data_IF_133912844064
#
_entry.id   IF_133912844064
#
_cell.length_a   1.000
_cell.length_b   1.000
_cell.length_c   1.000
_cell.angle_alpha   90.00
_cell.angle_beta   90.00
_cell.angle_gamma   90.00
#
_symmetry.space_group_name_H-M   'P 1'
#
loop_
_entity.id
_entity.type
_entity.pdbx_description
1 polymer ?
#
# COMPACT_ATOMS: atom_id res chain seq x y z
N UNK A 1 -40.68 38.62 39.28
CA UNK A 1 -39.08 38.33 40.29
C UNK A 1 -39.41 36.86 40.41
N UNK A 2 -38.63 36.11 39.54
CA UNK A 2 -37.88 35.12 39.96
C UNK A 2 -37.34 34.19 38.58
N UNK A 3 -35.99 35.08 38.22
CA UNK A 3 -34.87 34.40 37.29
C UNK A 3 -34.47 33.28 37.51
N UNK A 4 -34.38 32.14 37.19
CA UNK A 4 -34.00 30.91 37.16
C UNK A 4 -33.23 30.76 35.91
N UNK A 5 -31.97 31.24 36.24
CA UNK A 5 -30.67 30.66 34.67
C UNK A 5 -30.38 29.29 34.70
N UNK A 6 -31.17 28.59 33.72
CA UNK A 6 -30.35 26.81 33.32
C UNK A 6 -29.23 26.79 32.71
N UNK A 7 -28.03 27.06 33.37
CA UNK A 7 -27.28 26.03 32.98
C UNK A 7 -26.38 24.90 32.42
N UNK A 8 -26.46 24.46 31.32
CA UNK A 8 -26.31 23.27 30.67
C UNK A 8 -25.05 23.02 30.49
N UNK A 9 -24.04 22.04 31.38
CA UNK A 9 -22.84 21.67 31.51
C UNK A 9 -22.56 21.08 30.48
N UNK A 10 -21.47 21.53 29.91
CA UNK A 10 -20.19 20.82 28.86
C UNK A 10 -20.09 19.37 29.53
N UNK A 11 -20.63 18.41 29.13
CA UNK A 11 -20.14 17.05 29.32
C UNK A 11 -18.25 16.79 28.57
N UNK A 12 -17.74 17.26 29.51
CA UNK A 12 -16.26 16.09 29.59
C UNK A 12 -16.11 14.70 29.93
N UNK A 13 -16.39 14.04 29.08
CA UNK A 13 -15.83 12.71 28.87
C UNK A 13 -14.54 12.38 29.32
N UNK A 14 -14.38 12.26 30.49
CA UNK A 14 -13.21 11.61 31.48
C UNK A 14 -12.61 10.26 30.40
N UNK A 15 -11.80 11.00 30.19
CA UNK A 15 -10.82 9.03 29.94
C UNK A 15 -10.09 8.64 31.37
N UNK A 16 -10.86 8.00 31.77
CA UNK A 16 -9.86 7.23 32.93
C UNK A 16 -8.83 5.83 32.13
N UNK A 17 -7.76 6.43 31.87
CA UNK A 17 -6.14 5.34 31.71
C UNK A 17 -6.51 4.70 33.18
N UNK A 18 -7.30 3.83 33.29
CA UNK A 18 -6.86 2.58 34.11
C UNK A 18 -5.47 2.24 33.99
N UNK A 19 -4.13 2.49 35.11
CA UNK A 19 -2.88 1.76 34.89
C UNK A 19 -3.16 0.46 35.67
N UNK A 20 -3.16 -0.72 34.60
CA UNK A 20 -2.62 -1.69 35.45
C UNK A 20 -1.79 -1.84 35.85
N UNK A 21 -1.36 -1.90 37.08
CA UNK A 21 0.08 -1.90 37.87
C UNK A 21 0.12 -3.86 38.02
N UNK A 22 0.27 -4.36 36.89
CA UNK A 22 0.78 -5.61 36.72
C UNK A 22 1.81 -5.31 35.48
N UNK A 23 3.07 -6.17 36.01
CA UNK A 23 3.73 -6.81 35.14
C UNK A 23 3.34 -7.38 34.16
N UNK A 24 3.45 -6.57 32.90
CA UNK A 24 2.57 -7.69 31.80
C UNK A 24 3.95 -7.78 31.37
N UNK A 25 4.66 -9.20 32.21
CA UNK A 25 5.54 -10.03 30.97
C UNK A 25 5.27 -9.76 29.76
N UNK A 26 6.25 -9.55 28.56
CA UNK A 26 5.38 -9.48 27.40
C UNK A 26 5.42 -11.05 27.23
N UNK A 27 4.93 -11.58 26.76
CA UNK A 27 4.54 -12.82 25.85
C UNK A 27 5.72 -13.00 24.93
N UNK A 28 6.89 -13.88 24.80
CA UNK A 28 8.00 -14.14 24.06
C UNK A 28 7.26 -14.61 22.64
N UNK A 29 7.78 -13.42 21.74
CA UNK A 29 7.29 -14.00 20.42
C UNK A 29 7.40 -16.00 20.26
N UNK A 30 6.34 -16.02 19.03
CA UNK A 30 6.66 -17.71 18.86
C UNK A 30 7.71 -17.70 17.83
N UNK A 31 8.77 -18.15 18.14
CA UNK A 31 9.92 -18.75 16.78
C UNK A 31 8.81 -19.31 15.91
N UNK A 32 8.65 -18.71 14.51
CA UNK A 32 8.43 -19.25 13.42
C UNK A 32 8.67 -20.61 13.10
N UNK A 33 7.87 -21.63 12.78
CA UNK A 33 8.01 -23.04 12.24
C UNK A 33 9.06 -23.42 11.05
N UNK A 34 8.36 -22.37 10.24
CA UNK A 34 8.68 -22.47 8.75
C UNK A 34 9.35 -21.06 7.96
N UNK A 35 9.69 -21.10 7.26
CA UNK A 35 10.49 -20.51 6.04
C UNK A 35 8.96 -19.73 5.77
N UNK A 36 9.72 -18.50 5.54
CA UNK A 36 8.71 -17.52 4.60
C UNK A 36 8.95 -17.68 3.09
N UNK A 37 7.71 -17.80 2.37
CA UNK A 37 8.18 -17.81 0.97
C UNK A 37 7.07 -17.41 0.56
N UNK A 38 7.03 -16.98 -1.08
CA UNK A 38 5.56 -16.17 -1.61
C UNK A 38 4.78 -17.24 -2.43
N UNK A 39 4.96 -18.49 -2.25
CA UNK A 39 3.44 -18.98 -1.71
C UNK A 39 3.16 -18.98 -0.34
N UNK A 40 1.93 -18.13 -0.32
CA UNK A 40 1.31 -18.28 1.23
C UNK A 40 -0.23 -18.71 0.92
N UNK A 41 -0.30 -20.15 2.15
CA UNK A 41 -1.77 -20.57 2.23
C UNK A 41 -1.16 -19.93 4.04
N UNK A 42 -2.99 -20.16 4.59
CA UNK A 42 -3.14 -20.19 6.05
C UNK A 42 -3.28 -21.56 6.52
N UNK A 43 -2.65 -22.10 7.18
CA UNK A 43 -2.77 -23.34 7.51
C UNK A 43 -3.89 -24.02 7.74
N UNK A 44 -4.80 -23.26 8.52
CA UNK A 44 -5.99 -23.45 8.91
C UNK A 44 -6.73 -24.16 7.75
N UNK A 45 -7.70 -25.47 8.13
CA UNK A 45 -8.71 -25.34 7.19
C UNK A 45 -10.46 -25.36 7.93
N UNK A 46 -10.36 -24.49 6.95
CA UNK A 46 -11.97 -24.07 7.45
C UNK A 46 -12.99 -24.94 7.14
N UNK A 47 -13.98 -25.52 8.09
CA UNK A 47 -15.03 -26.04 8.36
C UNK A 47 -16.56 -25.44 8.23
N UNK A 48 -16.49 -24.43 8.50
CA UNK A 48 -17.40 -23.61 8.94
C UNK A 48 -18.35 -23.07 7.45
N UNK A 49 -19.69 -22.77 7.70
CA UNK A 49 -20.83 -21.85 6.38
C UNK A 49 -21.09 -20.62 7.71
N UNK A 50 -19.62 -19.87 7.50
CA UNK A 50 -20.05 -17.97 8.00
C UNK A 50 -21.24 -17.43 7.34
N UNK A 51 -22.57 -16.68 7.64
CA UNK A 51 -22.98 -15.75 7.34
C UNK A 51 -22.75 -14.33 6.59
N UNK A 52 -22.61 -14.06 5.73
CA UNK A 52 -22.34 -12.37 5.06
C UNK A 52 -23.04 -11.47 6.22
N UNK A 53 -22.28 -10.21 6.75
CA UNK A 53 -22.28 -9.84 7.65
C UNK A 53 -23.28 -8.39 7.04
N UNK A 54 -24.07 -7.77 7.59
CA UNK A 54 -25.09 -6.95 7.38
C UNK A 54 -24.71 -5.82 6.87
N UNK A 55 -25.14 -4.76 5.53
CA UNK A 55 -24.55 -3.76 5.68
C UNK A 55 -24.55 -3.75 4.00
N UNK A 56 -24.92 -2.64 3.78
CA UNK A 56 -25.22 -1.93 2.10
C UNK A 56 -23.84 -2.22 1.01
N UNK A 57 -22.68 -2.06 2.01
CA UNK A 57 -21.30 -1.27 0.88
C UNK A 57 -20.27 -2.29 1.54
N UNK A 58 -20.68 -3.73 1.78
CA UNK A 58 -19.41 -4.87 2.38
C UNK A 58 -19.24 -5.54 1.52
N UNK A 59 -17.89 -5.79 1.70
CA UNK A 59 -16.84 -6.48 0.91
C UNK A 59 -16.88 -7.32 1.75
N UNK A 60 -17.08 -8.80 1.58
CA UNK A 60 -16.66 -10.11 2.59
C UNK A 60 -16.69 -11.61 1.85
N UNK A 61 -15.48 -11.82 2.26
CA UNK A 61 -15.26 -13.49 1.84
C UNK A 61 -15.31 -14.25 2.97
N UNK A 62 -15.45 -15.76 3.03
CA UNK A 62 -15.16 -16.62 3.56
C UNK A 62 -14.30 -17.60 3.59
N UNK A 63 -13.04 -17.56 2.90
CA UNK A 63 -11.76 -17.98 3.21
C UNK A 63 -10.71 -16.93 2.81
N UNK A 64 -9.52 -16.58 3.40
CA UNK A 64 -8.56 -15.83 3.50
C UNK A 64 -7.69 -16.20 1.56
N UNK A 65 -7.28 -14.72 1.19
CA UNK A 65 -6.89 -14.17 -0.04
C UNK A 65 -5.84 -15.22 -0.46
N UNK A 66 -5.57 -16.13 -1.57
CA UNK A 66 -4.54 -17.08 -1.86
C UNK A 66 -3.47 -16.26 -2.95
N UNK A 67 -3.60 -15.17 -3.53
CA UNK A 67 -3.10 -14.47 -3.99
C UNK A 67 -3.24 -12.72 -4.09
N UNK A 68 -2.55 -12.01 -4.53
CA UNK A 68 -2.26 -10.40 -3.85
C UNK A 68 -3.76 -9.66 -4.34
N UNK A 69 -4.41 -10.14 -5.64
CA UNK A 69 -5.33 -9.62 -6.01
C UNK A 69 -6.70 -10.04 -5.50
N UNK A 70 -6.70 -11.12 -4.61
CA UNK A 70 -7.56 -11.31 -3.40
C UNK A 70 -7.97 -10.75 -2.36
N UNK A 71 -6.25 -10.00 -1.80
CA UNK A 71 -6.53 -9.30 -0.67
C UNK A 71 -7.56 -8.04 -0.63
N UNK A 72 -7.92 -7.50 0.44
CA UNK A 72 -8.59 -6.22 1.03
C UNK A 72 -7.53 -5.30 0.96
N UNK A 73 -7.49 -4.33 0.39
CA UNK A 73 -6.74 -2.85 0.45
C UNK A 73 -7.53 -2.12 1.80
N UNK A 74 -6.61 -1.45 2.59
CA UNK A 74 -6.70 -0.72 3.19
C UNK A 74 -5.91 0.95 2.93
N UNK A 75 -5.69 1.56 3.32
CA UNK A 75 -5.33 2.73 3.38
C UNK A 75 -5.98 4.27 3.83
N UNK A 76 -4.95 5.49 4.28
CA UNK A 76 -4.96 6.67 4.61
C UNK A 76 -4.92 7.82 4.03
N UNK A 77 -4.48 7.22 2.73
CA UNK A 77 -3.74 7.94 1.40
C UNK A 77 -2.48 7.73 1.43
N UNK A 78 -1.51 7.82 2.93
CA UNK A 78 -0.26 7.56 2.79
C UNK A 78 0.28 6.02 3.06
N UNK A 79 -0.43 5.31 3.93
CA UNK A 79 0.17 4.82 3.82
C UNK A 79 -1.29 3.67 3.55
N UNK A 80 -0.50 2.50 2.95
CA UNK A 80 -1.38 1.34 2.64
C UNK A 80 -1.62 0.14 2.85
N UNK A 81 -2.05 -0.98 2.75
CA UNK A 81 -1.92 -2.29 3.30
C UNK A 81 -2.92 -3.21 2.36
N UNK A 82 -2.29 -4.13 2.29
CA UNK A 82 -3.37 -5.47 2.01
C UNK A 82 -3.39 -6.58 2.51
N UNK A 83 -4.49 -6.68 3.21
CA UNK A 83 -5.09 -7.84 4.07
C UNK A 83 -5.43 -9.21 3.58
N UNK A 84 -4.70 -10.46 4.08
CA UNK A 84 -4.91 -11.73 3.33
C UNK A 84 -5.72 -12.25 4.15
N UNK A 85 -5.89 -11.73 5.31
CA UNK A 85 -6.94 -12.41 6.38
C UNK A 85 -6.54 -13.63 6.80
N UNK A 86 -5.34 -14.24 7.00
CA UNK A 86 -5.43 -15.35 7.37
C UNK A 86 -5.56 -15.57 8.96
N UNK A 87 -5.86 -17.14 9.21
CA UNK A 87 -5.98 -17.16 11.14
C UNK A 87 -4.91 -17.96 11.97
N UNK A 88 -4.09 -18.22 10.80
CA UNK A 88 -3.09 -19.41 11.96
C UNK A 88 -1.94 -18.14 11.45
N UNK A 89 -1.90 -18.15 9.71
CA UNK A 89 -1.14 -17.11 9.74
C UNK A 89 -1.39 -16.00 9.25
N UNK A 90 -1.49 -14.63 9.45
CA UNK A 90 -1.95 -13.63 8.30
C UNK A 90 -0.50 -12.91 7.64
N UNK A 91 -0.77 -12.55 6.63
CA UNK A 91 -0.14 -11.61 6.22
C UNK A 91 0.07 -10.36 5.55
N UNK A 92 0.40 -9.38 5.71
CA UNK A 92 -0.18 -8.06 5.76
C UNK A 92 0.96 -7.44 4.90
N UNK A 93 0.95 -6.90 3.31
CA UNK A 93 1.59 -6.47 2.61
C UNK A 93 1.51 -4.96 2.98
N UNK A 94 2.56 -4.35 2.83
CA UNK A 94 2.49 -3.03 3.41
C UNK A 94 2.86 -2.17 1.64
N UNK A 95 2.65 -0.45 2.00
CA UNK A 95 2.80 0.48 1.13
C UNK A 95 3.38 1.39 1.95
N UNK A 96 3.81 2.34 1.89
CA UNK A 96 4.12 3.95 1.78
C UNK A 96 4.52 5.07 0.61
N UNK A 97 3.39 5.59 0.30
CA UNK A 97 3.46 7.01 -1.10
C UNK A 97 4.51 7.07 -1.45
N UNK A 98 5.56 7.27 -0.53
CA UNK A 98 6.86 7.97 -1.22
C UNK A 98 8.01 7.34 -1.17
N UNK A 99 7.68 5.91 -0.88
CA UNK A 99 8.87 4.86 -1.35
C UNK A 99 9.04 4.57 -2.69
N UNK A 100 9.93 5.47 -3.87
CA UNK A 100 9.77 5.33 -5.00
C UNK A 100 11.85 4.98 -5.18
N UNK A 101 12.06 4.27 -6.03
CA UNK A 101 13.38 4.07 -5.96
C UNK A 101 14.08 5.06 -6.87
N UNK A 102 15.50 4.92 -6.29
CA UNK A 102 16.31 5.82 -6.86
C UNK A 102 16.14 7.54 -5.73
N UNK A 103 16.57 8.88 -6.31
CA UNK A 103 17.02 9.39 -5.88
C UNK A 103 16.51 10.96 -6.60
N UNK A 104 16.61 12.24 -5.98
CA UNK A 104 16.38 13.37 -6.86
C UNK A 104 17.48 13.31 -7.88
N UNK A 105 16.84 13.82 -9.21
CA UNK A 105 17.33 14.01 -10.40
C UNK A 105 17.06 14.49 -11.47
N UNK A 106 17.80 15.22 -11.97
CA UNK A 106 17.22 16.06 -12.95
C UNK A 106 16.96 15.35 -14.54
N UNK A 107 15.98 14.94 -15.25
CA UNK A 107 16.00 13.96 -16.12
C UNK A 107 16.52 14.49 -17.67
N UNK A 108 16.27 16.26 -17.65
CA UNK A 108 16.57 16.92 -18.90
C UNK A 108 17.34 16.48 -19.56
N UNK A 109 17.33 16.41 -21.04
CA UNK A 109 18.58 16.33 -21.91
C UNK A 109 18.24 17.48 -22.67
N UNK A 110 19.54 18.02 -22.67
CA UNK A 110 19.52 19.50 -23.54
C UNK A 110 19.66 19.35 -25.16
N UNK A 111 20.12 17.92 -25.23
CA UNK A 111 20.07 17.64 -27.03
C UNK A 111 18.86 17.63 -27.27
N UNK A 112 17.45 17.75 -26.36
CA UNK A 112 16.07 17.36 -27.01
C UNK A 112 15.81 18.65 -27.68
N UNK A 113 16.26 19.63 -27.52
CA UNK A 113 15.70 20.75 -28.17
C UNK A 113 16.60 21.01 -29.26
N UNK A 114 17.97 20.34 -29.30
CA UNK A 114 18.75 20.87 -30.79
C UNK A 114 18.48 19.71 -31.68
N UNK A 115 17.64 18.82 -31.52
CA UNK A 115 17.32 17.37 -32.23
C UNK A 115 15.83 17.39 -32.98
N UNK A 116 15.03 18.56 -31.90
CA UNK A 116 13.89 19.16 -32.29
C UNK A 116 13.51 19.79 -34.06
N UNK A 117 14.23 20.24 -34.70
CA UNK A 117 14.06 21.34 -36.01
C UNK A 117 14.40 19.81 -37.12
N UNK A 118 15.28 18.81 -36.92
CA UNK A 118 15.73 17.77 -37.68
C UNK A 118 14.50 16.95 -37.70
N UNK A 119 14.21 16.23 -36.53
CA UNK A 119 13.16 15.57 -36.31
C UNK A 119 11.60 15.96 -36.99
N UNK A 120 11.09 17.10 -36.88
CA UNK A 120 10.59 17.47 -37.51
C UNK A 120 10.58 17.73 -39.54
N UNK A 121 11.90 18.13 -39.79
CA UNK A 121 12.23 17.83 -41.00
C UNK A 121 11.93 16.51 -41.29
N UNK A 122 12.27 15.58 -40.78
CA UNK A 122 12.14 13.89 -41.26
C UNK A 122 10.69 13.62 -41.03
N UNK A 123 9.90 13.98 -40.11
CA UNK A 123 8.27 14.02 -40.19
C UNK A 123 7.85 14.70 -41.42
N UNK A 124 8.09 16.13 -42.00
CA UNK A 124 7.70 16.49 -43.15
C UNK A 124 8.11 15.49 -44.19
N UNK A 125 9.10 15.33 -44.32
CA UNK A 125 9.74 14.06 -45.69
C UNK A 125 8.63 12.75 -45.45
N UNK A 126 8.08 12.82 -44.58
CA UNK A 126 7.64 11.70 -44.31
C UNK A 126 8.44 9.99 -44.20
N UNK A 127 10.14 10.39 -43.98
CA UNK A 127 10.64 9.58 -43.12
C UNK A 127 10.53 9.04 -41.35
N UNK A 128 9.52 8.31 -41.11
CA UNK A 128 9.28 8.11 -40.03
C UNK A 128 10.20 7.38 -38.88
N UNK A 129 10.90 6.48 -39.94
CA UNK A 129 11.76 5.38 -39.04
C UNK A 129 12.83 5.96 -38.91
N UNK A 130 13.14 7.38 -39.69
CA UNK A 130 14.33 7.91 -39.12
C UNK A 130 14.32 8.96 -38.20
N UNK A 131 13.31 9.70 -38.36
CA UNK A 131 12.53 10.61 -37.14
C UNK A 131 12.69 10.00 -35.73
N UNK A 132 12.13 8.67 -35.60
CA UNK A 132 11.63 8.11 -34.34
C UNK A 132 13.15 7.88 -34.20
N UNK A 133 14.26 7.46 -34.50
CA UNK A 133 15.85 6.65 -34.25
C UNK A 133 16.44 7.72 -33.92
N UNK A 134 16.12 9.09 -34.14
CA UNK A 134 16.95 10.52 -34.13
C UNK A 134 16.07 10.89 -32.92
N UNK A 135 14.70 10.84 -32.64
CA UNK A 135 13.83 10.90 -31.20
C UNK A 135 14.40 10.25 -30.46
N UNK A 136 14.41 8.90 -30.32
CA UNK A 136 14.89 7.89 -29.46
C UNK A 136 16.19 7.79 -29.04
N UNK A 137 17.64 8.77 -29.44
CA UNK A 137 18.45 9.16 -29.02
C UNK A 137 18.81 10.36 -28.63
N UNK A 138 18.20 11.22 -29.23
CA UNK A 138 18.34 12.67 -28.72
C UNK A 138 17.40 13.20 -27.80
N UNK A 139 16.16 12.66 -27.64
CA UNK A 139 14.68 13.43 -27.31
C UNK A 139 14.43 13.03 -25.91
N UNK A 140 14.85 11.76 -25.83
CA UNK A 140 14.58 10.88 -24.51
C UNK A 140 15.28 11.97 -23.02
N UNK A 141 14.42 11.59 -21.93
CA UNK A 141 15.13 11.74 -20.70
C UNK A 141 16.27 10.93 -20.64
N UNK A 142 16.70 11.25 -19.45
CA UNK A 142 18.85 10.74 -19.27
C UNK A 142 18.64 10.49 -17.62
N UNK A 143 18.33 9.73 -16.91
CA UNK A 143 18.16 8.38 -17.61
C UNK A 143 16.60 8.03 -18.01
N UNK A 144 16.85 7.22 -19.32
CA UNK A 144 15.32 6.55 -19.64
C UNK A 144 14.55 6.60 -18.85
N UNK A 145 12.99 6.28 -18.97
CA UNK A 145 11.97 6.79 -17.85
C UNK A 145 12.14 7.03 -16.86
N UNK A 146 10.82 6.44 -15.43
CA UNK A 146 10.52 6.83 -14.30
C UNK A 146 11.10 5.57 -13.71
N UNK A 147 11.45 6.30 -12.21
CA UNK A 147 11.77 5.25 -11.33
C UNK A 147 10.54 4.23 -10.96
N UNK A 148 10.66 3.25 -10.96
CA UNK A 148 9.37 2.63 -9.93
C UNK A 148 9.29 2.76 -8.46
N UNK A 149 7.82 2.94 -8.35
CA UNK A 149 7.45 2.78 -6.30
C UNK A 149 7.62 1.45 -6.45
N UNK A 150 8.04 1.34 -4.78
CA UNK A 150 8.33 0.15 -4.45
C UNK A 150 7.35 -0.38 -3.30
N UNK A 151 7.54 -1.55 -2.89
CA UNK A 151 6.82 -2.12 -1.83
C UNK A 151 7.57 -2.03 -0.81
N UNK A 152 6.91 -1.80 0.26
CA UNK A 152 7.54 -1.48 1.54
C UNK A 152 8.08 -2.56 2.29
N UNK A 153 6.79 -3.77 2.20
CA UNK A 153 7.64 -5.03 2.76
C UNK A 153 6.18 -5.82 2.97
N UNK A 154 6.65 -6.46 4.02
CA UNK A 154 4.85 -7.74 4.20
C UNK A 154 5.58 -7.49 5.87
N UNK A 155 4.41 -7.28 6.74
CA UNK A 155 3.89 -7.67 8.20
C UNK A 155 3.46 -9.23 7.96
N UNK A 156 4.01 -10.27 8.83
CA UNK A 156 3.20 -11.40 9.46
C UNK A 156 3.19 -11.72 10.14
N UNK A 157 2.06 -12.27 10.83
CA UNK A 157 2.11 -12.58 12.29
C UNK A 157 1.57 -14.27 11.87
N UNK A 158 2.12 -15.08 13.04
CA UNK A 158 2.17 -16.17 13.31
C UNK A 158 1.45 -16.64 14.41
N UNK A 159 0.36 -16.88 14.76
CA UNK A 159 -0.50 -17.06 15.85
C UNK A 159 -0.21 -18.42 16.32
N UNK A 160 0.03 -18.92 17.64
CA UNK A 160 -0.03 -19.97 18.13
C UNK A 160 -1.34 -20.63 18.25
N UNK A 161 -1.60 -21.89 18.45
CA UNK A 161 -2.69 -22.89 17.90
C UNK A 161 -3.19 -22.77 19.67
#
# INVERSE_FOLDING_TARGET
>A
MNTKSLILPLLFSYVAVFSQSGKIEPLKATSRTDNISAAWTDRVLFSGKASKPEGRNVLWYREPAKVWEEALPLGNGRLGAMVFGGVADERIQLNESSLWDGYSLDPNNPEGARALPEVQRLIFENKNNEAVQLAEKKMMGIPKGVRPYQSLGELWFDTPH
#
